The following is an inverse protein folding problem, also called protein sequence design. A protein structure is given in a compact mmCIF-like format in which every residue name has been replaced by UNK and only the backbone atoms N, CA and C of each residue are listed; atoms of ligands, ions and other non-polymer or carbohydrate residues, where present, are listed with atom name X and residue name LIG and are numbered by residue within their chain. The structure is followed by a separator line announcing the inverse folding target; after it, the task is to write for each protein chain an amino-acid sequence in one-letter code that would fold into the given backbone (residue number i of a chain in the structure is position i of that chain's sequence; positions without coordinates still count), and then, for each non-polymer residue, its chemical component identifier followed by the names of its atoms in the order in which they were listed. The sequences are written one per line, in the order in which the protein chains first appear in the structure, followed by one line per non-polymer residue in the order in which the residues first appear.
data_IF_588914530933
#
_entry.id   IF_588914530933
#
_cell.length_a   1.000
_cell.length_b   1.000
_cell.length_c   1.000
_cell.angle_alpha   90.00
_cell.angle_beta   90.00
_cell.angle_gamma   90.00
#
_symmetry.space_group_name_H-M   'P 1'
#
loop_
_entity.id
_entity.type
_entity.pdbx_description
1 polymer ?
#
# COMPACT_ATOMS: atom_id res chain seq x y z
N UNK A 1 18.75 16.86 21.18
CA UNK A 1 19.99 17.28 20.32
C UNK A 1 20.83 15.78 20.19
N UNK A 2 20.60 14.64 20.50
CA UNK A 2 21.20 13.31 20.23
C UNK A 2 20.62 13.01 18.83
N UNK A 3 19.35 13.41 18.41
CA UNK A 3 18.83 13.15 16.57
C UNK A 3 19.56 13.94 15.71
N UNK A 4 20.47 15.20 16.32
CA UNK A 4 21.21 16.05 15.38
C UNK A 4 22.65 15.40 15.45
N UNK A 5 23.43 15.00 16.57
CA UNK A 5 24.33 14.72 16.38
C UNK A 5 24.75 12.98 15.80
N UNK A 6 23.67 12.18 15.99
CA UNK A 6 23.44 10.67 15.29
C UNK A 6 23.45 11.07 13.85
N UNK A 7 22.83 12.09 13.59
CA UNK A 7 22.74 13.04 11.80
C UNK A 7 23.94 13.06 11.36
N UNK A 8 24.79 13.78 12.56
CA UNK A 8 26.41 14.29 11.77
C UNK A 8 27.38 13.29 12.25
N UNK A 9 27.28 12.32 12.41
CA UNK A 9 28.21 11.23 12.76
C UNK A 9 27.98 10.02 11.82
N UNK A 10 26.95 10.14 11.03
CA UNK A 10 26.50 8.81 9.99
C UNK A 10 26.56 7.23 10.70
N UNK A 11 26.04 7.38 12.03
CA UNK A 11 25.41 6.31 12.62
C UNK A 11 23.95 5.81 12.15
N UNK A 12 23.96 5.08 11.74
CA UNK A 12 22.45 4.52 10.93
C UNK A 12 21.43 4.99 11.97
N UNK A 13 20.52 5.09 11.42
CA UNK A 13 19.28 5.45 12.68
C UNK A 13 19.46 4.19 13.74
N UNK A 14 19.38 4.46 14.69
CA UNK A 14 19.61 3.63 16.01
C UNK A 14 18.18 2.39 16.02
N UNK A 15 17.04 2.72 15.72
CA UNK A 15 16.25 1.91 15.57
C UNK A 15 16.34 0.77 14.24
N UNK A 16 16.72 0.80 13.15
CA UNK A 16 17.21 -0.44 12.47
C UNK A 16 18.30 -1.41 12.50
N UNK A 17 19.25 -0.57 13.43
CA UNK A 17 19.56 -1.59 13.27
C UNK A 17 19.52 -2.27 14.87
N UNK A 18 18.46 -2.07 15.70
CA UNK A 18 17.89 -2.75 16.59
C UNK A 18 17.00 -3.69 16.29
N UNK A 19 16.33 -3.37 15.33
CA UNK A 19 15.45 -4.23 14.24
C UNK A 19 16.14 -5.18 14.05
N UNK A 20 17.17 -5.46 13.76
CA UNK A 20 17.98 -6.40 12.76
C UNK A 20 18.70 -7.22 13.52
N UNK A 21 19.30 -6.81 14.59
CA UNK A 21 19.98 -7.62 15.69
C UNK A 21 19.52 -7.94 16.63
N UNK A 22 18.28 -7.47 16.89
CA UNK A 22 17.02 -8.61 17.39
C UNK A 22 16.61 -9.30 16.82
N UNK A 23 16.35 -9.41 15.88
CA UNK A 23 15.76 -10.08 14.63
C UNK A 23 13.83 -10.00 14.55
N UNK A 24 13.56 -8.49 14.97
CA UNK A 24 12.41 -8.07 15.07
C UNK A 24 11.54 -8.38 14.07
N UNK A 25 12.24 -8.07 12.49
CA UNK A 25 11.76 -7.69 11.02
C UNK A 25 10.85 -8.95 11.01
N UNK A 26 10.89 -10.17 11.24
CA UNK A 26 10.06 -11.62 11.04
C UNK A 26 8.75 -11.13 11.91
N UNK A 27 9.38 -11.44 13.31
CA UNK A 27 8.36 -11.48 14.74
C UNK A 27 6.96 -10.09 14.02
N UNK A 28 7.37 -8.94 13.62
CA UNK A 28 6.52 -7.95 12.74
C UNK A 28 5.39 -8.42 12.15
N UNK A 29 6.55 -9.28 11.01
CA UNK A 29 5.37 -9.58 10.03
C UNK A 29 4.60 -10.76 10.61
N UNK A 30 4.63 -11.68 11.14
CA UNK A 30 4.33 -12.77 12.03
C UNK A 30 2.90 -11.71 12.97
N UNK A 31 3.25 -10.91 13.68
CA UNK A 31 2.28 -9.88 14.14
C UNK A 31 1.33 -9.44 13.17
N UNK A 32 1.62 -8.83 12.14
CA UNK A 32 0.52 -7.90 11.13
C UNK A 32 0.09 -9.17 10.55
N UNK A 33 0.39 -10.25 9.92
CA UNK A 33 -0.68 -11.45 9.69
C UNK A 33 -1.79 -11.99 11.07
N UNK A 34 -1.28 -11.75 12.12
CA UNK A 34 -1.90 -12.24 12.73
C UNK A 34 -3.19 -11.88 13.25
N UNK A 35 -2.87 -9.80 13.22
CA UNK A 35 -4.33 -9.17 13.26
C UNK A 35 -4.67 -8.85 12.07
N UNK A 36 -4.11 -9.46 10.89
CA UNK A 36 -5.17 -9.19 9.45
C UNK A 36 -5.79 -10.19 9.55
N UNK A 37 -5.87 -11.25 9.84
CA UNK A 37 -6.30 -12.77 10.33
C UNK A 37 -7.24 -12.56 11.31
N UNK A 38 -7.02 -12.02 12.64
CA UNK A 38 -8.33 -10.81 13.15
C UNK A 38 -9.43 -10.55 12.77
N UNK A 39 -8.54 -9.64 11.92
CA UNK A 39 -10.05 -8.43 10.96
C UNK A 39 -10.45 -9.19 10.18
N UNK A 40 -10.25 -10.43 10.11
CA UNK A 40 -10.97 -10.80 8.83
C UNK A 40 -11.87 -11.92 9.36
N UNK A 41 -11.16 -12.42 10.27
CA UNK A 41 -12.17 -13.94 11.21
C UNK A 41 -13.15 -13.70 12.50
N UNK A 42 -12.66 -12.96 12.76
CA UNK A 42 -12.81 -12.57 14.40
C UNK A 42 -13.64 -10.68 14.21
N UNK A 43 -13.31 -10.23 13.92
CA UNK A 43 -13.91 -8.64 14.21
C UNK A 43 -15.41 -8.61 13.11
N UNK A 44 -15.36 -9.27 12.04
CA UNK A 44 -17.44 -9.19 11.46
C UNK A 44 -17.95 -10.04 12.05
N UNK A 45 -17.48 -11.19 12.93
CA UNK A 45 -18.13 -11.93 14.15
C UNK A 45 -18.46 -11.11 15.14
N UNK A 46 -18.04 -10.30 15.64
CA UNK A 46 -18.02 -9.26 16.64
C UNK A 46 -19.05 -8.43 16.15
N UNK A 47 -19.12 -7.77 15.31
CA UNK A 47 -19.66 -7.04 14.67
C UNK A 47 -21.44 -7.13 14.22
N UNK A 48 -21.58 -8.67 14.51
CA UNK A 48 -22.91 -9.38 13.89
C UNK A 48 -24.00 -9.60 14.99
N UNK A 49 -22.80 -9.84 16.45
CA UNK A 49 -23.28 -10.83 17.36
C UNK A 49 -24.46 -9.60 18.23
N UNK A 50 -25.63 -9.85 18.31
CA UNK A 50 -27.27 -9.14 18.64
C UNK A 50 -26.23 -8.53 19.93
N UNK A 51 -26.50 -9.67 20.79
CA UNK A 51 -25.86 -9.27 22.28
C UNK A 51 -24.59 -9.01 22.63
N UNK A 52 -23.85 -8.59 21.53
CA UNK A 52 -22.14 -8.02 21.76
C UNK A 52 -22.51 -6.34 21.45
N UNK A 53 -22.53 -5.97 22.88
CA UNK A 53 -23.15 -4.12 23.13
C UNK A 53 -21.94 -3.89 23.68
N UNK A 54 -21.05 -3.77 23.30
CA UNK A 54 -19.70 -2.93 24.59
C UNK A 54 -19.97 -1.70 24.91
N UNK A 55 -19.86 -1.18 26.36
CA UNK A 55 -19.92 -0.14 26.29
C UNK A 55 -18.30 0.97 26.20
N UNK A 56 -17.37 0.04 25.78
CA UNK A 56 -16.35 0.75 25.37
C UNK A 56 -15.48 -0.29 24.42
N UNK A 57 -15.66 0.60 23.12
CA UNK A 57 -14.84 -0.29 21.88
C UNK A 57 -13.53 -0.10 21.66
N UNK A 58 -12.98 0.72 22.85
CA UNK A 58 -11.47 1.12 22.61
C UNK A 58 -10.31 -0.14 22.90
N UNK A 59 -10.81 -1.61 23.23
CA UNK A 59 -10.10 -2.60 23.38
C UNK A 59 -10.10 -3.04 21.71
N UNK A 60 -11.15 -3.37 21.06
CA UNK A 60 -11.11 -3.50 19.85
C UNK A 60 -10.45 -2.95 18.69
N UNK A 61 -10.80 -1.21 19.48
CA UNK A 61 -10.33 -0.57 18.10
C UNK A 61 -8.48 -0.42 18.62
N UNK A 62 -8.02 -0.73 19.66
CA UNK A 62 -6.60 -1.09 19.58
C UNK A 62 -6.25 -2.51 18.73
N UNK A 63 -6.71 -3.35 18.81
CA UNK A 63 -6.45 -4.54 17.56
C UNK A 63 -6.47 -4.09 16.39
N UNK A 64 -7.47 -3.45 15.72
CA UNK A 64 -7.51 -2.68 14.80
C UNK A 64 -6.48 -1.65 14.39
N UNK A 65 -6.11 -1.02 15.14
CA UNK A 65 -5.04 -0.15 15.13
C UNK A 65 -3.46 -0.46 14.92
N UNK A 66 -3.98 -1.99 15.50
CA UNK A 66 -2.57 -2.02 15.61
C UNK A 66 -1.71 -2.58 14.53
N UNK A 67 -2.29 -3.17 13.46
CA UNK A 67 -2.27 -3.38 11.52
C UNK A 67 -1.72 -2.11 11.37
N UNK A 68 -2.30 -0.74 11.42
CA UNK A 68 -1.84 0.53 10.89
C UNK A 68 -0.51 0.41 11.34
N UNK A 69 -0.30 0.40 12.62
CA UNK A 69 0.75 1.23 13.17
C UNK A 69 2.01 -0.48 12.71
N UNK A 70 2.08 -1.41 13.02
CA UNK A 70 3.03 -2.14 11.90
C UNK A 70 3.42 -2.00 10.55
N UNK A 71 2.41 -1.71 9.89
CA UNK A 71 2.59 -1.66 8.37
C UNK A 71 3.23 -0.10 8.08
N UNK A 72 2.98 0.86 8.82
CA UNK A 72 3.75 2.19 9.14
C UNK A 72 5.47 2.15 9.80
N UNK A 73 5.40 1.26 10.71
CA UNK A 73 6.64 0.99 11.09
C UNK A 73 7.50 0.38 9.87
N UNK A 74 6.76 -0.23 9.60
CA UNK A 74 7.28 -1.42 8.34
C UNK A 74 7.75 -0.81 7.24
N UNK A 75 6.69 0.12 6.60
CA UNK A 75 7.32 1.42 5.67
C UNK A 75 7.94 2.19 6.00
N UNK A 76 8.13 2.71 6.90
CA UNK A 76 9.25 3.36 7.41
C UNK A 76 10.98 2.82 7.55
N UNK A 77 10.99 1.48 8.20
CA UNK A 77 12.14 0.73 8.11
C UNK A 77 12.57 -0.09 6.63
N UNK A 78 11.41 -0.50 5.70
CA UNK A 78 11.89 -0.97 4.73
C UNK A 78 12.26 0.13 3.49
N UNK A 79 12.27 1.24 3.30
CA UNK A 79 13.29 1.92 2.87
C UNK A 79 14.82 1.66 2.81
N UNK A 80 15.28 0.71 4.18
CA UNK A 80 16.59 0.40 4.67
C UNK A 80 16.72 -0.95 3.63
N UNK A 81 17.93 -1.18 2.76
CA UNK A 81 17.85 -2.46 2.52
C UNK A 81 17.94 -3.98 3.40
N UNK A 82 18.98 -3.27 4.05
CA UNK A 82 19.57 -4.58 5.51
C UNK A 82 18.22 -4.89 5.96
N UNK A 83 17.26 -4.06 6.21
CA UNK A 83 16.20 -4.54 6.95
C UNK A 83 15.17 -5.55 6.53
N UNK A 84 15.27 -4.98 5.08
CA UNK A 84 14.15 -5.80 4.54
C UNK A 84 15.17 -7.20 4.23
N UNK A 85 16.76 -7.39 4.09
CA UNK A 85 17.30 -8.48 3.94
C UNK A 85 16.78 -9.08 4.95
N UNK A 86 17.07 -8.45 6.28
CA UNK A 86 16.63 -9.13 7.82
C UNK A 86 15.32 -9.96 7.77
N UNK A 87 14.23 -9.86 6.43
CA UNK A 87 13.04 -10.50 7.23
C UNK A 87 13.21 -12.18 6.76
N UNK A 88 14.33 -12.67 5.25
CA UNK A 88 14.33 -13.89 5.61
C UNK A 88 13.46 -14.33 4.94
N UNK A 89 12.63 -15.60 5.06
CA UNK A 89 11.67 -16.15 4.69
C UNK A 89 10.21 -15.38 4.67
N UNK A 90 9.59 -14.72 6.28
CA UNK A 90 8.69 -13.89 6.27
C UNK A 90 8.67 -12.94 5.11
N UNK A 91 9.41 -12.61 4.25
CA UNK A 91 9.57 -11.40 3.33
C UNK A 91 8.37 -11.94 2.21
N UNK A 92 8.12 -13.37 1.86
CA UNK A 92 7.00 -14.06 1.43
C UNK A 92 5.92 -13.60 1.88
N UNK A 93 5.09 -13.87 3.19
CA UNK A 93 3.89 -13.63 3.74
C UNK A 93 3.84 -12.32 3.60
N UNK A 94 4.63 -11.18 3.87
CA UNK A 94 4.23 -10.04 3.78
C UNK A 94 4.06 -9.50 2.32
N UNK A 95 4.53 -10.02 1.49
CA UNK A 95 4.17 -9.86 -0.15
C UNK A 95 2.79 -10.60 -0.63
N UNK A 96 2.63 -11.35 -0.21
CA UNK A 96 0.96 -12.61 0.31
C UNK A 96 -0.13 -10.87 1.01
N UNK A 97 0.50 -10.52 1.76
CA UNK A 97 -0.50 -9.61 2.83
C UNK A 97 -0.40 -8.40 1.96
N UNK A 98 0.42 -7.70 1.60
CA UNK A 98 0.74 -6.34 0.30
C UNK A 98 -0.14 -6.82 -0.75
N UNK A 99 -0.04 -8.11 -1.24
CA UNK A 99 -1.38 -8.27 -2.59
C UNK A 99 -2.40 -8.35 -2.06
N UNK A 100 -3.16 -9.08 -1.22
CA UNK A 100 -4.44 -9.09 -0.52
C UNK A 100 -5.03 -7.66 -0.33
N UNK A 101 -4.20 -6.73 0.07
CA UNK A 101 -4.50 -5.04 0.75
C UNK A 101 -4.20 -4.58 -0.73
N UNK A 102 -3.41 -4.79 -1.48
CA UNK A 102 -4.07 -4.21 -2.81
C UNK A 102 -5.25 -4.74 -3.43
N UNK A 103 -5.28 -5.93 -3.93
CA UNK A 103 -6.57 -6.53 -4.56
C UNK A 103 -7.56 -5.79 -3.49
N UNK A 104 -7.73 -5.74 -2.36
CA UNK A 104 -9.03 -5.63 -1.83
C UNK A 104 -8.98 -4.12 -2.54
N UNK A 105 -7.92 -2.83 -2.33
CA UNK A 105 -8.14 -1.38 -2.91
C UNK A 105 -8.54 -1.66 -3.72
N UNK A 106 -8.29 -2.19 -5.27
CA UNK A 106 -8.72 -2.43 -6.33
C UNK A 106 -10.07 -2.77 -6.67
N UNK A 107 -10.58 -3.43 -5.77
CA UNK A 107 -11.93 -3.87 -5.53
C UNK A 107 -12.49 -2.46 -5.04
N UNK A 108 -12.26 -1.98 -4.73
CA UNK A 108 -13.01 -0.60 -3.55
C UNK A 108 -13.38 0.10 -4.79
N UNK A 109 -11.99 0.38 -5.56
CA UNK A 109 -11.82 1.71 -6.60
C UNK A 109 -13.03 1.09 -7.40
N UNK A 110 -13.62 -0.01 -7.86
CA UNK A 110 -14.60 -0.44 -8.49
C UNK A 110 -16.15 -0.01 -8.21
N UNK A 111 -16.11 -0.09 -7.00
CA UNK A 111 -17.40 0.37 -6.39
C UNK A 111 -17.12 1.46 -5.59
N UNK A 112 -17.77 2.71 -6.11
CA UNK A 112 -17.49 3.96 -6.13
C UNK A 112 -17.30 4.74 -4.74
N UNK A 113 -15.82 4.97 -4.19
CA UNK A 113 -16.06 5.68 -3.00
C UNK A 113 -16.27 5.30 -1.53
N UNK A 114 -15.84 5.29 -0.54
CA UNK A 114 -16.17 5.31 1.17
C UNK A 114 -17.15 6.06 0.75
N UNK A 115 -18.55 5.51 1.64
CA UNK A 115 -19.53 6.61 1.65
C UNK A 115 -19.27 7.53 2.53
N UNK A 116 -19.28 8.97 2.04
CA UNK A 116 -19.38 9.62 2.87
C UNK A 116 -20.59 9.87 3.39
N UNK A 117 -20.13 10.13 4.87
CA UNK A 117 -20.88 10.44 6.22
C UNK A 117 -22.00 10.88 6.01
N UNK A 118 -23.15 10.64 5.22
CA UNK A 118 -24.49 10.87 5.30
C UNK A 118 -25.13 10.42 7.06
N UNK A 119 -24.84 11.59 8.15
CA UNK A 119 -24.81 11.53 9.20
C UNK A 119 -26.45 11.13 9.69
N UNK A 120 -26.32 9.64 9.93
CA UNK A 120 -27.88 9.05 10.98
C UNK A 120 -26.83 9.48 12.35
N UNK A 121 -27.78 10.17 13.13
CA UNK A 121 -27.24 10.75 14.59
C UNK A 121 -27.39 9.45 15.18
N UNK A 122 -27.81 7.93 15.23
CA UNK A 122 -28.22 7.06 15.58
C UNK A 122 -26.92 5.79 14.88
N UNK A 123 -25.98 6.33 14.93
CA UNK A 123 -25.09 5.20 14.87
C UNK A 123 -24.43 4.44 16.01
N UNK A 124 -24.58 3.06 16.29
CA UNK A 124 -24.47 2.69 17.16
C UNK A 124 -22.65 2.07 17.54
N UNK A 125 -22.16 2.59 18.59
CA UNK A 125 -20.49 2.46 18.99
C UNK A 125 -20.10 1.26 18.07
N UNK A 126 -20.49 0.39 17.70
CA UNK A 126 -20.02 -0.83 16.82
C UNK A 126 -19.90 -0.46 15.62
N UNK A 127 -20.71 0.30 14.57
CA UNK A 127 -21.10 0.36 13.34
C UNK A 127 -19.94 1.92 13.13
N UNK A 128 -20.12 2.53 14.27
CA UNK A 128 -18.65 4.04 14.05
C UNK A 128 -17.59 3.12 14.03
N UNK A 129 -16.97 1.99 14.76
CA UNK A 129 -16.15 1.14 14.96
C UNK A 129 -15.62 0.91 13.21
N UNK A 130 -16.46 0.18 12.79
CA UNK A 130 -16.56 -0.57 11.55
C UNK A 130 -16.02 0.85 10.16
N UNK A 131 -16.68 2.11 10.76
CA UNK A 131 -16.35 3.13 9.39
C UNK A 131 -14.69 3.74 9.88
N UNK A 132 -14.36 3.46 11.38
CA UNK A 132 -12.95 3.78 11.62
C UNK A 132 -12.14 2.85 11.13
N UNK A 133 -12.10 1.71 11.22
CA UNK A 133 -12.20 0.66 10.65
C UNK A 133 -11.63 0.54 8.81
N UNK A 134 -12.96 0.60 8.44
CA UNK A 134 -12.86 0.92 6.91
C UNK A 134 -11.91 2.10 6.38
N UNK A 135 -12.22 3.05 6.71
CA UNK A 135 -10.79 4.55 6.90
C UNK A 135 -9.67 4.21 6.78
N UNK A 136 -9.44 3.13 7.82
CA UNK A 136 -7.82 2.91 8.17
C UNK A 136 -7.35 1.76 7.09
N UNK A 137 -8.41 0.81 6.76
CA UNK A 137 -7.72 -0.28 5.35
C UNK A 137 -7.78 0.52 4.47
N UNK A 138 -7.83 1.45 4.14
CA UNK A 138 -7.36 2.48 2.84
C UNK A 138 -6.22 2.93 2.84
N UNK A 139 -5.69 3.72 4.15
CA UNK A 139 -4.25 3.45 4.60
C UNK A 139 -3.13 2.93 4.86
N UNK A 140 -3.87 1.83 5.26
CA UNK A 140 -2.85 0.32 5.26
C UNK A 140 -2.66 0.37 3.93
N UNK A 141 -3.95 -0.19 3.16
CA UNK A 141 -3.34 -0.19 2.12
C UNK A 141 -2.26 0.49 1.41
N UNK A 142 -2.14 1.96 0.99
CA UNK A 142 -1.13 2.49 0.39
C UNK A 142 -0.01 2.34 1.36
N UNK A 143 0.47 2.07 2.71
CA UNK A 143 1.66 1.60 3.23
C UNK A 143 1.61 0.32 2.52
N UNK A 144 1.06 -0.62 2.46
CA UNK A 144 1.66 -2.04 1.87
C UNK A 144 1.80 -2.07 0.47
N UNK A 145 1.68 -0.85 0.11
CA UNK A 145 2.38 -0.63 -1.91
C UNK A 145 3.70 -0.02 -1.75
N UNK A 146 3.70 0.98 -0.37
CA UNK A 146 5.13 1.28 -0.48
C UNK A 146 6.17 0.67 -0.03
N UNK A 147 5.92 -0.78 0.88
CA UNK A 147 6.49 -1.46 1.40
C UNK A 147 6.58 -2.32 0.62
N UNK A 148 5.71 -3.17 -0.35
CA UNK A 148 5.72 -3.78 -1.71
C UNK A 148 6.82 -3.29 -2.55
N UNK A 149 6.82 -2.01 -2.98
CA UNK A 149 7.60 -1.17 -3.55
C UNK A 149 9.21 -1.27 -3.62
N UNK A 150 9.06 -1.32 -1.79
CA UNK A 150 10.69 -1.51 -1.15
C UNK A 150 11.14 -2.95 -1.20
N UNK A 151 10.20 -3.93 -0.84
CA UNK A 151 10.31 -5.44 -1.05
C UNK A 151 11.18 -5.43 -2.58
N UNK A 152 10.76 -4.93 -4.11
CA UNK A 152 10.79 -5.18 -5.36
C UNK A 152 12.15 -4.27 -5.48
N UNK A 153 12.90 -3.43 -4.81
CA UNK A 153 14.01 -3.44 -4.66
C UNK A 153 15.05 -4.06 -4.13
N UNK A 154 14.77 -4.57 -3.42
CA UNK A 154 15.58 -5.65 -2.40
C UNK A 154 15.85 -7.07 -3.12
N UNK A 155 15.09 -7.32 -3.96
CA UNK A 155 15.25 -9.00 -5.04
C UNK A 155 16.29 -9.20 -5.43
N UNK A 156 17.28 -8.51 -5.50
CA UNK A 156 18.74 -8.99 -6.20
C UNK A 156 19.05 -10.62 -5.86
N UNK A 157 18.62 -10.65 -4.32
CA UNK A 157 19.15 -12.13 -4.26
C UNK A 157 18.61 -13.77 -3.38
N UNK A 158 17.36 -13.80 -3.07
CA UNK A 158 16.63 -14.33 -1.68
C UNK A 158 15.30 -14.67 -2.45
N UNK A 159 14.55 -14.57 -3.10
CA UNK A 159 12.85 -14.50 -2.73
C UNK A 159 11.95 -14.47 -4.56
N UNK A 160 12.88 -14.93 -5.93
CA UNK A 160 12.08 -14.69 -6.59
C UNK A 160 11.03 -15.59 -7.36
N UNK A 161 10.71 -16.63 -5.91
CA UNK A 161 9.22 -16.94 -6.73
C UNK A 161 7.53 -16.76 -6.76
N UNK A 162 7.79 -16.17 -4.90
CA UNK A 162 6.51 -15.64 -4.16
C UNK A 162 5.80 -14.53 -5.27
N UNK A 163 7.07 -13.35 -5.82
CA UNK A 163 6.62 -12.27 -6.51
C UNK A 163 5.49 -12.58 -7.59
N UNK A 164 5.97 -13.67 -8.56
CA UNK A 164 5.33 -13.94 -9.89
C UNK A 164 4.32 -14.62 -9.41
N UNK A 165 3.99 -15.20 -8.72
CA UNK A 165 2.86 -16.61 -8.43
C UNK A 165 1.39 -15.58 -8.33
N UNK A 166 1.63 -14.25 -7.93
CA UNK A 166 0.65 -13.36 -7.92
C UNK A 166 0.05 -12.51 -8.81
N UNK A 167 0.50 -12.89 -9.51
CA UNK A 167 0.76 -11.84 -11.34
C UNK A 167 0.90 -10.35 -10.60
N UNK A 168 1.85 -9.81 -9.74
CA UNK A 168 1.46 -8.47 -9.28
C UNK A 168 1.76 -7.30 -10.40
N UNK A 169 2.32 -7.74 -11.38
CA UNK A 169 2.56 -6.90 -13.04
C UNK A 169 1.16 -6.27 -13.15
N UNK A 170 0.25 -7.19 -12.87
CA UNK A 170 -1.78 -7.12 -13.62
C UNK A 170 -1.99 -6.39 -12.54
N UNK A 171 -1.54 -6.52 -10.94
CA UNK A 171 -2.28 -5.95 -10.48
C UNK A 171 -2.07 -4.05 -9.81
N UNK A 172 -0.60 -4.34 -10.34
CA UNK A 172 0.21 -3.03 -10.36
C UNK A 172 -0.60 -1.97 -11.34
N UNK A 173 -0.93 -2.58 -12.21
CA UNK A 173 -0.95 -1.88 -13.90
C UNK A 173 -2.74 -1.66 -13.46
N UNK A 174 -3.51 -2.87 -12.82
CA UNK A 174 -4.77 -1.83 -12.56
C UNK A 174 -5.02 -1.12 -11.31
N UNK A 175 -4.03 -0.79 -10.58
CA UNK A 175 -4.05 0.35 -9.59
C UNK A 175 -3.91 1.87 -10.53
N UNK A 176 -3.03 1.43 -11.25
CA UNK A 176 -2.54 2.66 -12.18
C UNK A 176 -4.07 3.05 -13.13
N UNK A 177 -4.64 2.15 -13.58
CA UNK A 177 -5.85 2.29 -14.15
C UNK A 177 -7.04 2.96 -13.56
N UNK A 178 -7.48 2.71 -11.95
CA UNK A 178 -8.23 2.96 -11.17
C UNK A 178 -7.83 3.95 -10.33
N UNK A 179 -6.79 4.23 -9.83
CA UNK A 179 -6.16 5.04 -9.08
C UNK A 179 -6.60 5.64 -8.11
N UNK A 180 -6.60 4.87 -6.77
CA UNK A 180 -7.76 5.01 -6.12
C UNK A 180 -6.88 5.95 -4.85
N UNK A 181 -6.02 6.70 -5.02
CA UNK A 181 -5.72 7.99 -4.24
C UNK A 181 -6.17 9.39 -5.15
N UNK A 182 -7.03 9.23 -6.43
CA UNK A 182 -7.34 10.10 -7.25
C UNK A 182 -8.72 10.19 -7.06
N UNK A 183 -9.36 10.78 -6.81
CA UNK A 183 -10.93 11.39 -6.70
C UNK A 183 -11.45 12.39 -7.44
N UNK A 184 -12.62 12.53 -7.98
CA UNK A 184 -13.20 13.86 -8.90
C UNK A 184 -14.66 14.03 -8.15
N UNK A 185 -14.35 15.29 -7.36
CA UNK A 185 -15.55 15.55 -6.42
C UNK A 185 -15.92 17.27 -6.42
N UNK A 186 -17.29 16.94 -7.17
CA UNK A 186 -17.36 18.86 -7.42
C UNK A 186 -16.91 19.12 -9.35
N UNK A 187 -16.43 18.12 -9.78
CA UNK A 187 -15.61 18.56 -10.68
C UNK A 187 -14.09 18.93 -10.82
N UNK A 188 -14.14 18.38 -9.20
CA UNK A 188 -12.06 19.25 -8.80
C UNK A 188 -11.66 17.60 -8.93
N UNK A 189 -10.45 17.43 -9.27
CA UNK A 189 -9.66 16.17 -8.65
C UNK A 189 -8.97 16.69 -7.45
N UNK A 190 -9.30 15.59 -7.02
CA UNK A 190 -8.78 15.42 -5.28
C UNK A 190 -7.41 14.41 -5.46
N UNK A 191 -6.44 14.48 -4.51
CA UNK A 191 -5.53 13.35 -4.30
C UNK A 191 -5.25 13.12 -2.98
N UNK A 192 -5.22 12.10 -3.06
CA UNK A 192 -4.99 11.44 -1.22
C UNK A 192 -3.48 11.68 -1.36
N UNK A 193 -3.23 12.56 0.05
CA UNK A 193 -1.32 12.94 0.07
C UNK A 193 -1.25 13.03 1.57
N UNK A 194 -0.55 12.51 2.41
CA UNK A 194 -0.89 12.59 3.70
C UNK A 194 -1.18 12.87 5.00
N UNK A 195 -2.44 11.51 4.44
CA UNK A 195 -3.65 11.01 4.92
C UNK A 195 -4.85 12.05 4.93
N UNK A 196 -4.49 12.67 4.20
CA UNK A 196 -5.62 13.80 3.54
C UNK A 196 -6.27 14.00 2.36
N UNK A 197 -7.15 14.47 1.62
CA UNK A 197 -7.17 14.55 0.43
C UNK A 197 -7.08 16.03 0.38
N UNK A 198 -6.50 16.24 -1.02
CA UNK A 198 -6.28 17.76 -1.26
C UNK A 198 -6.63 18.08 -2.56
N UNK A 199 -7.25 19.07 -2.67
CA UNK A 199 -7.45 19.47 -3.97
C UNK A 199 -6.75 19.90 -5.27
N UNK A 200 -6.04 19.63 -6.20
CA UNK A 200 -5.40 19.21 -7.13
C UNK A 200 -5.36 20.83 -8.22
N UNK A 201 -4.47 21.67 -7.58
CA UNK A 201 -4.59 22.85 -8.96
C UNK A 201 -4.34 22.40 -10.49
N UNK A 202 -5.14 23.13 -11.51
CA UNK A 202 -4.87 22.88 -12.80
C UNK A 202 -3.99 22.32 -13.09
N UNK A 203 -2.76 23.40 -13.07
CA UNK A 203 -1.48 23.04 -13.37
C UNK A 203 -0.25 21.69 -12.56
N UNK A 204 -1.30 21.04 -12.17
CA UNK A 204 -1.20 19.85 -10.97
C UNK A 204 -1.35 18.35 -11.79
N UNK A 205 -2.54 18.86 -12.44
CA UNK A 205 -3.37 17.84 -12.45
C UNK A 205 -2.90 16.91 -13.75
N UNK A 206 -1.51 17.48 -14.53
CA UNK A 206 -1.19 15.98 -15.45
C UNK A 206 0.19 16.28 -15.04
N UNK A 207 0.49 16.10 -13.77
CA UNK A 207 1.66 15.52 -13.00
C UNK A 207 1.18 14.39 -12.05
N UNK A 208 2.11 13.16 -12.36
CA UNK A 208 2.39 11.98 -11.28
C UNK A 208 2.33 11.92 -10.24
N UNK A 209 1.25 11.36 -9.61
CA UNK A 209 1.10 11.39 -7.86
C UNK A 209 2.69 10.40 -7.26
N UNK A 210 2.82 11.04 -6.17
CA UNK A 210 3.74 9.69 -5.62
C UNK A 210 3.47 8.20 -5.50
N UNK A 211 2.06 7.69 -5.52
CA UNK A 211 1.87 6.88 -5.33
C UNK A 211 1.75 5.81 -6.56
N UNK A 212 1.33 6.90 -7.58
CA UNK A 212 1.91 6.80 -9.39
C UNK A 212 3.38 6.36 -9.32
N UNK A 213 3.78 6.96 -9.01
CA UNK A 213 5.89 7.13 -8.84
C UNK A 213 5.53 5.47 -8.30
N UNK A 214 5.56 5.41 -6.93
CA UNK A 214 5.91 3.68 -6.14
C UNK A 214 5.08 2.94 -7.38
N UNK A 215 4.13 2.72 -8.01
CA UNK A 215 3.56 1.79 -9.01
C UNK A 215 4.64 1.31 -9.70
N UNK A 216 5.00 2.63 -10.78
CA UNK A 216 5.68 2.32 -11.57
C UNK A 216 7.25 2.18 -11.43
N UNK A 217 7.57 2.44 -10.50
CA UNK A 217 8.96 2.21 -10.03
C UNK A 217 8.97 -0.32 -9.68
N UNK A 218 8.18 0.16 -9.04
CA UNK A 218 7.82 -1.63 -8.73
C UNK A 218 7.65 -2.29 -10.31
N UNK A 219 6.94 -1.63 -10.45
CA UNK A 219 6.57 -2.71 -12.28
C UNK A 219 8.06 -2.68 -13.23
N UNK A 220 8.36 -1.74 -13.13
CA UNK A 220 10.32 -1.66 -13.56
C UNK A 220 10.80 -2.63 -12.78
N UNK A 221 11.19 -2.34 -11.70
CA UNK A 221 11.51 -3.19 -11.01
C UNK A 221 11.30 -4.94 -10.99
N UNK A 222 10.00 -5.30 -11.46
CA UNK A 222 9.26 -6.29 -11.75
C UNK A 222 9.93 -6.86 -12.95
N UNK A 223 9.79 -6.32 -13.83
CA UNK A 223 8.99 -6.05 -15.48
C UNK A 223 10.75 -5.83 -16.16
N UNK A 224 11.34 -4.88 -15.56
CA UNK A 224 12.54 -4.44 -16.27
C UNK A 224 13.94 -4.73 -15.87
N UNK A 225 14.66 -5.49 -14.86
CA UNK A 225 15.50 -5.35 -14.14
C UNK A 225 16.31 -6.93 -15.27
N UNK A 226 17.26 -6.82 -15.01
CA UNK A 226 18.15 -7.85 -16.02
C UNK A 226 17.63 -9.31 -16.05
N UNK A 227 17.41 -9.42 -14.01
CA UNK A 227 16.89 -10.64 -13.60
C UNK A 227 15.84 -11.58 -13.55
N UNK A 228 14.90 -10.14 -13.69
CA UNK A 228 13.20 -10.11 -13.82
C UNK A 228 12.96 -10.73 -15.40
N UNK A 229 14.29 -10.17 -16.54
CA UNK A 229 14.04 -10.48 -18.45
C UNK A 229 14.48 -12.14 -18.45
N UNK A 230 15.08 -12.54 -17.60
CA UNK A 230 15.80 -14.07 -17.43
C UNK A 230 14.74 -15.07 -17.58
N UNK A 231 13.55 -14.77 -16.49
CA UNK A 231 12.68 -15.58 -15.10
C UNK A 231 11.28 -15.15 -15.84
N UNK A 232 10.82 -14.27 -16.05
CA UNK A 232 9.66 -14.32 -16.42
C UNK A 232 8.89 -14.21 -17.72
N UNK A 233 8.08 -15.64 -17.54
CA UNK A 233 7.40 -15.90 -18.72
C UNK A 233 6.36 -14.96 -18.88
N UNK A 234 6.53 -13.83 -19.61
CA UNK A 234 5.09 -13.08 -19.75
C UNK A 234 4.43 -13.89 -20.27
N UNK A 235 3.13 -14.13 -20.02
CA UNK A 235 2.27 -14.87 -20.52
C UNK A 235 1.08 -14.12 -21.49
N UNK A 236 1.06 -14.81 -22.68
CA UNK A 236 0.08 -13.84 -23.80
C UNK A 236 -1.04 -13.22 -23.17
N UNK A 237 -1.31 -13.28 -22.53
CA UNK A 237 -2.41 -12.58 -21.69
C UNK A 237 -2.10 -11.10 -20.59
N UNK A 238 -0.84 -11.42 -19.80
CA UNK A 238 -0.40 -11.02 -18.98
C UNK A 238 0.50 -9.88 -20.01
N UNK A 239 0.91 -10.25 -21.16
CA UNK A 239 1.81 -9.02 -22.21
C UNK A 239 0.36 -8.26 -23.03
N UNK A 240 -0.35 -9.06 -23.02
CA UNK A 240 -1.97 -8.28 -23.88
C UNK A 240 -2.74 -6.97 -23.22
N UNK A 241 -2.60 -7.53 -21.56
CA UNK A 241 -3.30 -6.26 -20.69
C UNK A 241 -2.10 -5.23 -20.81
N UNK A 242 -0.70 -5.82 -20.31
CA UNK A 242 0.36 -4.54 -20.27
C UNK A 242 0.48 -3.35 -21.12
N UNK A 243 0.17 -4.60 -22.35
CA UNK A 243 0.24 -3.64 -23.84
C UNK A 243 -0.88 -2.74 -23.88
N UNK A 244 -1.95 -2.78 -23.58
CA UNK A 244 -2.81 -2.36 -23.49
C UNK A 244 -2.93 -0.85 -22.86
N UNK A 245 -2.42 -1.06 -21.74
CA UNK A 245 -2.44 0.20 -20.46
C UNK A 245 -0.83 0.45 -20.84
N UNK A 246 0.14 0.34 -21.35
CA UNK A 246 1.48 0.67 -22.09
C UNK A 246 0.48 1.86 -22.92
N UNK A 247 -0.02 1.28 -23.90
CA UNK A 247 -0.27 2.22 -25.11
C UNK A 247 -1.57 3.74 -24.51
N UNK A 248 -2.22 3.33 -23.51
CA UNK A 248 -3.27 4.29 -23.05
C UNK A 248 -2.53 5.12 -22.21
N UNK A 249 -1.43 4.77 -21.34
CA UNK A 249 -1.17 6.05 -20.79
C UNK A 249 0.38 6.61 -20.99
N UNK A 250 0.96 5.91 -22.32
CA UNK A 250 2.10 6.20 -22.80
C UNK A 250 1.60 7.53 -24.16
N UNK A 251 0.55 7.36 -24.15
CA UNK A 251 -0.47 8.66 -24.83
C UNK A 251 -0.67 9.55 -23.58
N UNK A 252 -1.21 9.53 -22.86
CA UNK A 252 -1.55 10.35 -21.68
C UNK A 252 -0.37 11.65 -21.35
N UNK A 253 0.62 10.72 -21.51
CA UNK A 253 2.33 11.21 -20.49
C UNK A 253 2.73 12.40 -21.74
N UNK A 254 2.63 11.58 -23.14
CA UNK A 254 3.18 12.52 -24.25
C UNK A 254 2.16 13.64 -24.81
N UNK A 255 0.43 13.22 -24.42
CA UNK A 255 0.33 14.62 -24.75
C UNK A 255 0.37 15.92 -23.06
N UNK A 256 0.87 15.02 -22.04
CA UNK A 256 1.24 16.00 -20.80
C UNK A 256 2.17 16.91 -21.28
N UNK A 257 3.65 16.29 -21.69
CA UNK A 257 5.09 16.36 -22.44
C UNK A 257 4.45 17.79 -23.40
N UNK A 258 3.73 17.53 -24.32
CA UNK A 258 3.41 18.43 -25.15
C UNK A 258 2.85 19.76 -25.05
N UNK A 259 1.79 19.83 -24.03
CA UNK A 259 1.26 20.86 -23.63
C UNK A 259 2.37 21.95 -22.45
N UNK A 260 3.25 21.23 -21.90
CA UNK A 260 4.12 21.99 -21.44
C UNK A 260 5.11 22.88 -21.89
N UNK A 261 5.17 22.37 -23.68
CA UNK A 261 5.93 23.14 -24.91
C UNK A 261 5.67 24.28 -25.18
N UNK A 262 4.04 24.53 -25.06
CA UNK A 262 3.34 25.19 -25.99
C UNK A 262 2.66 26.45 -25.24
N UNK A 263 3.99 26.98 -23.90
CA UNK A 263 3.95 28.45 -22.97
C UNK A 263 5.08 28.55 -23.18
#
# INVERSE_FOLDING_TARGET
MQAILDATISQGEPIQELLVTHGKVPTLVEELIAVEMWKQKVFPVLCRVEDFKPQNTFPIYMVVHHEASIINLLETVFFHKEVCESAEDTVLDLVDYCHRKLTLLVARSGCGGPPEGEGSQDSNPMQELQKQAELMEFEIALKALSVLRYITDCVDRAGRLGLYTHNLPCLLVELLEHSPWNRREGGKLQQFEGSRWHTVAPSEQQKLSKLDGQVWIALYNLLLSPEAQARYCLTSFAKGQLLKHWEKHGKTCVLAAQGDRAK
#
